data_IF_758840977774
#
_entry.id   IF_758840977774
#
_cell.length_a   1.000
_cell.length_b   1.000
_cell.length_c   1.000
_cell.angle_alpha   90.00
_cell.angle_beta   90.00
_cell.angle_gamma   90.00
#
_symmetry.space_group_name_H-M   'P 1'
#
loop_
_entity.id
_entity.type
_entity.pdbx_description
1 polymer ?
#
# COMPACT_ATOMS: atom_id res chain seq x y z
N UNK A 1 -12.46 45.82 -14.66
CA UNK A 1 -12.06 44.30 -15.65
C UNK A 1 -11.50 43.36 -14.52
N UNK A 2 -10.23 43.77 -13.17
CA UNK A 2 -9.66 43.24 -12.39
C UNK A 2 -10.28 42.60 -11.65
N UNK A 3 -11.21 43.34 -10.54
CA UNK A 3 -12.17 42.66 -9.50
C UNK A 3 -13.31 41.05 -10.12
N UNK A 4 -14.00 41.56 -11.45
CA UNK A 4 -14.83 40.45 -11.64
C UNK A 4 -14.22 39.39 -11.72
N UNK A 5 -12.71 39.47 -12.66
CA UNK A 5 -11.73 37.84 -12.52
C UNK A 5 -11.19 37.45 -11.14
N UNK A 6 -10.48 38.11 -10.30
CA UNK A 6 -10.56 37.88 -8.69
C UNK A 6 -11.75 36.53 -7.89
N UNK A 7 -12.95 37.55 -8.30
CA UNK A 7 -14.24 36.78 -7.41
C UNK A 7 -14.40 35.60 -8.19
N UNK A 8 -14.44 35.77 -9.65
CA UNK A 8 -14.46 34.10 -10.50
C UNK A 8 -13.53 33.19 -10.01
N UNK A 9 -12.28 33.60 -9.62
CA UNK A 9 -11.20 32.49 -9.02
C UNK A 9 -11.95 32.30 -7.70
N UNK A 10 -11.89 33.35 -6.56
CA UNK A 10 -12.56 32.61 -5.47
C UNK A 10 -13.62 31.81 -5.63
N UNK A 11 -14.43 32.17 -6.36
CA UNK A 11 -15.53 30.87 -6.30
C UNK A 11 -15.21 29.61 -6.76
N UNK A 12 -14.57 29.68 -7.68
CA UNK A 12 -14.01 28.66 -8.37
C UNK A 12 -13.71 27.45 -7.43
N UNK A 13 -12.53 28.51 -6.47
CA UNK A 13 -11.89 27.61 -5.65
C UNK A 13 -12.26 26.63 -4.61
N UNK A 14 -13.78 27.75 -4.51
CA UNK A 14 -14.92 26.79 -3.22
C UNK A 14 -15.74 25.96 -3.48
N UNK A 15 -16.26 26.03 -4.78
CA UNK A 15 -16.32 24.89 -5.98
C UNK A 15 -16.14 23.48 -6.17
N UNK A 16 -14.58 23.57 -6.20
CA UNK A 16 -13.56 22.67 -6.34
C UNK A 16 -13.26 21.97 -5.04
N UNK A 17 -12.87 22.65 -4.16
CA UNK A 17 -13.08 22.14 -2.85
C UNK A 17 -14.36 21.75 -2.39
N UNK A 18 -15.48 21.72 -2.76
CA UNK A 18 -17.05 21.19 -1.60
C UNK A 18 -16.98 20.05 -2.51
N UNK A 19 -16.46 19.71 -4.19
CA UNK A 19 -16.83 18.46 -5.11
C UNK A 19 -15.45 17.70 -4.21
N UNK A 20 -14.66 17.86 -4.39
CA UNK A 20 -13.39 17.16 -3.21
C UNK A 20 -14.08 16.58 -1.95
N UNK A 21 -14.91 17.02 -0.98
CA UNK A 21 -15.18 16.52 0.02
C UNK A 21 -16.27 15.27 -0.15
N UNK A 22 -16.89 15.80 -0.69
CA UNK A 22 -18.43 14.81 -1.66
C UNK A 22 -18.13 13.61 -1.88
N UNK A 23 -16.89 13.84 -3.04
CA UNK A 23 -16.17 12.43 -3.42
C UNK A 23 -15.29 11.48 -2.37
N UNK A 24 -14.83 12.27 -1.86
CA UNK A 24 -13.99 11.50 -0.50
C UNK A 24 -15.12 10.83 0.61
N UNK A 25 -16.42 11.20 1.18
CA UNK A 25 -17.45 10.73 1.55
C UNK A 25 -18.22 9.47 0.57
N UNK A 26 -18.49 9.90 -0.48
CA UNK A 26 -18.61 9.09 -1.09
C UNK A 26 -18.12 7.69 -1.81
N UNK A 27 -16.93 8.22 -1.89
CA UNK A 27 -15.48 7.14 -1.96
C UNK A 27 -15.82 5.69 -0.68
N UNK A 28 -16.02 6.38 0.89
CA UNK A 28 -15.64 5.72 1.92
C UNK A 28 -16.99 4.80 1.97
N UNK A 29 -18.13 5.82 1.69
CA UNK A 29 -19.50 5.17 1.70
C UNK A 29 -19.28 3.85 0.53
N UNK A 30 -18.79 3.89 -0.61
CA UNK A 30 -18.35 2.54 -1.91
C UNK A 30 -17.67 2.01 -1.18
N UNK A 31 -16.50 1.86 -0.85
CA UNK A 31 -15.75 1.22 -0.02
C UNK A 31 -15.89 0.49 1.14
N UNK A 32 -16.67 1.09 2.10
CA UNK A 32 -17.53 0.19 3.07
C UNK A 32 -18.52 -0.59 3.05
N UNK A 33 -19.23 -0.10 1.78
CA UNK A 33 -20.41 -1.13 0.99
C UNK A 33 -19.01 -2.25 0.80
N UNK A 34 -18.57 -2.19 -0.56
CA UNK A 34 -17.41 -3.04 -0.63
C UNK A 34 -17.12 -3.83 0.32
N UNK A 35 -16.77 -3.99 1.71
CA UNK A 35 -16.14 -4.45 2.49
C UNK A 35 -17.16 -5.02 3.36
N UNK A 36 -18.09 -5.40 3.18
CA UNK A 36 -19.25 -5.86 3.91
C UNK A 36 -20.03 -7.13 2.49
N UNK A 37 -20.17 -6.56 1.12
CA UNK A 37 -20.45 -7.22 0.30
C UNK A 37 -19.34 -8.15 0.42
N UNK A 38 -17.99 -8.07 0.43
CA UNK A 38 -17.31 -8.95 0.20
C UNK A 38 -17.05 -9.93 1.77
N UNK A 39 -17.90 -9.58 2.69
CA UNK A 39 -17.65 -10.61 4.33
C UNK A 39 -16.74 -10.12 4.42
N UNK A 40 -16.00 -8.86 4.40
CA UNK A 40 -14.67 -8.12 5.64
C UNK A 40 -15.19 -7.69 6.85
N UNK A 41 -14.60 -7.76 7.81
CA UNK A 41 -14.61 -7.10 8.90
C UNK A 41 -14.62 -5.52 8.84
N UNK A 42 -15.41 -4.87 9.35
CA UNK A 42 -15.78 -3.51 9.59
C UNK A 42 -14.77 -2.52 9.55
N UNK A 43 -13.32 -3.26 10.55
CA UNK A 43 -12.70 -2.90 10.75
C UNK A 43 -11.65 -2.17 9.65
N UNK A 44 -11.53 -2.91 8.49
CA UNK A 44 -11.30 -2.51 7.50
C UNK A 44 -11.60 -0.57 7.20
N UNK A 45 -12.55 -0.58 6.97
CA UNK A 45 -12.89 0.80 6.98
C UNK A 45 -12.58 1.57 7.99
N UNK A 46 -13.10 1.81 8.85
CA UNK A 46 -12.98 2.21 10.55
C UNK A 46 -11.10 2.38 10.08
N UNK A 47 -10.38 1.39 9.88
CA UNK A 47 -9.14 1.58 10.43
C UNK A 47 -8.34 2.76 8.54
N UNK A 48 -9.10 2.47 7.83
CA UNK A 48 -8.61 3.72 6.50
C UNK A 48 -9.82 5.22 7.03
N UNK A 49 -10.57 5.30 7.69
CA UNK A 49 -11.11 6.27 8.22
C UNK A 49 -9.89 6.58 9.24
N UNK A 50 -9.91 6.42 10.31
CA UNK A 50 -8.71 6.34 11.26
C UNK A 50 -7.47 7.10 10.96
N UNK A 51 -6.75 6.20 9.47
CA UNK A 51 -5.61 7.00 8.90
C UNK A 51 -6.30 8.35 8.27
N UNK A 52 -7.27 8.22 7.48
CA UNK A 52 -7.33 9.21 6.82
C UNK A 52 -7.47 10.68 7.79
N UNK A 53 -8.15 10.44 8.95
CA UNK A 53 -8.12 11.47 9.98
C UNK A 53 -6.75 11.91 10.53
N UNK A 54 -6.05 11.39 10.68
CA UNK A 54 -4.37 11.43 11.20
C UNK A 54 -4.00 12.35 10.12
N UNK A 55 -3.76 11.58 9.15
CA UNK A 55 -3.09 12.90 7.81
C UNK A 55 -3.82 13.95 7.87
N UNK A 56 -4.90 13.85 8.15
CA UNK A 56 -5.89 15.53 7.87
C UNK A 56 -5.48 16.19 8.88
N UNK A 57 -5.28 15.43 10.08
CA UNK A 57 -5.06 16.44 11.49
C UNK A 57 -3.61 16.65 11.20
N UNK A 58 -2.95 16.22 10.90
CA UNK A 58 -0.92 16.58 11.08
C UNK A 58 -0.46 17.27 9.60
N UNK A 59 -1.71 18.07 9.38
CA UNK A 59 -2.03 19.08 8.09
C UNK A 59 -1.23 18.88 6.92
N UNK A 60 0.15 17.40 6.75
CA UNK A 60 0.63 17.34 5.65
C UNK A 60 -0.17 16.85 4.41
N UNK A 61 -1.75 16.55 4.46
CA UNK A 61 -2.15 16.16 3.20
C UNK A 61 -3.29 16.98 2.53
N UNK A 62 -2.82 17.57 1.55
CA UNK A 62 -3.83 18.11 0.64
C UNK A 62 -4.75 17.45 0.21
N UNK A 63 -5.93 17.67 0.56
CA UNK A 63 -7.27 16.35 -0.57
C UNK A 63 -6.74 15.46 -1.61
N UNK A 64 -5.47 16.20 -2.43
CA UNK A 64 -5.09 15.47 -3.57
C UNK A 64 -4.37 14.60 -3.28
N UNK A 65 -3.57 14.88 -1.85
CA UNK A 65 -2.46 13.55 -1.50
C UNK A 65 -2.92 12.66 -0.75
N UNK A 66 -4.02 12.92 -0.41
CA UNK A 66 -5.25 11.95 0.79
C UNK A 66 -6.28 11.35 -0.41
N UNK A 67 -6.05 11.70 -1.44
CA UNK A 67 -6.67 10.99 -2.41
C UNK A 67 -6.08 9.62 -3.12
N UNK A 68 -4.79 10.29 -3.45
CA UNK A 68 -4.00 9.50 -4.30
C UNK A 68 -3.51 8.51 -3.19
N UNK A 69 -3.42 8.51 -1.96
CA UNK A 69 -3.16 7.49 -0.64
C UNK A 69 -3.98 6.64 -0.83
N UNK A 70 -5.40 7.14 -0.73
CA UNK A 70 -6.55 6.62 -0.33
C UNK A 70 -6.41 5.31 -1.65
N UNK A 71 -6.62 6.28 -2.64
CA UNK A 71 -6.18 4.99 -4.03
C UNK A 71 -5.13 4.00 -3.53
N UNK A 72 -4.25 4.17 -3.78
CA UNK A 72 -3.05 3.27 -3.80
C UNK A 72 -3.15 2.30 -2.25
N UNK A 73 -3.93 2.73 -1.27
CA UNK A 73 -4.39 1.47 -0.19
C UNK A 73 -5.69 0.36 -0.68
N UNK A 74 -6.78 1.05 -1.89
CA UNK A 74 -8.21 0.66 -2.06
C UNK A 74 -7.29 -0.15 -3.17
N UNK A 75 -6.39 -0.06 -3.82
CA UNK A 75 -5.27 -0.53 -5.35
C UNK A 75 -5.23 -1.97 -4.20
N UNK A 76 -4.10 -2.04 -2.87
CA UNK A 76 -4.06 -2.79 -2.22
C UNK A 76 -4.99 -3.74 -2.25
N UNK A 77 -5.70 -3.04 -1.38
CA UNK A 77 -6.85 -3.94 -0.98
C UNK A 77 -7.45 -4.78 -2.16
N UNK A 78 -8.09 -4.07 -3.12
CA UNK A 78 -8.81 -4.87 -4.69
C UNK A 78 -7.59 -6.31 -4.86
N UNK A 79 -6.05 -5.96 -4.86
CA UNK A 79 -5.63 -6.58 -5.43
C UNK A 79 -5.22 -7.71 -4.30
N UNK A 80 -5.15 -7.89 -3.11
CA UNK A 80 -5.48 -8.61 -2.20
C UNK A 80 -6.73 -9.50 -2.13
N UNK A 81 -7.75 -9.09 -2.36
CA UNK A 81 -8.86 -9.55 -2.40
C UNK A 81 -8.97 -10.17 -3.89
N UNK A 82 -8.39 -10.05 -5.04
CA UNK A 82 -8.95 -10.35 -6.34
C UNK A 82 -7.46 -12.24 -5.58
N UNK A 83 -6.30 -11.67 -5.39
CA UNK A 83 -5.66 -12.80 -4.58
C UNK A 83 -5.99 -13.76 -4.22
N UNK A 84 -7.15 -13.29 -3.09
CA UNK A 84 -7.31 -14.13 -2.29
C UNK A 84 -8.72 -15.27 -2.72
N UNK A 85 -9.59 -14.55 -3.50
CA UNK A 85 -10.84 -14.96 -4.06
C UNK A 85 -10.89 -15.59 -5.69
N UNK A 86 -9.89 -15.02 -5.95
CA UNK A 86 -10.25 -15.52 -7.66
C UNK A 86 -8.56 -16.81 -7.83
N UNK A 87 -7.88 -17.15 -6.96
CA UNK A 87 -6.32 -17.81 -7.24
C UNK A 87 -5.99 -18.38 -6.54
N UNK A 88 -5.28 -19.93 -6.59
CA UNK A 88 -4.76 -20.83 -5.85
C UNK A 88 -3.45 -20.23 -5.51
N UNK A 89 -3.03 -18.98 -5.51
CA UNK A 89 -1.64 -18.67 -5.67
C UNK A 89 -1.48 -18.39 -3.79
N UNK A 90 -0.24 -18.64 -3.90
CA UNK A 90 0.38 -18.25 -3.15
C UNK A 90 0.26 -16.67 -2.13
N UNK A 91 -0.42 -16.68 -1.20
CA UNK A 91 -1.19 -14.87 -0.45
C UNK A 91 0.47 -14.04 -0.46
N UNK A 92 1.88 -14.73 -0.14
CA UNK A 92 2.59 -13.57 -0.46
C UNK A 92 2.74 -12.76 -1.39
N UNK A 93 2.22 -13.51 -2.53
CA UNK A 93 2.49 -12.99 -3.88
C UNK A 93 1.90 -11.41 -3.89
N UNK A 94 1.21 -10.58 -2.80
CA UNK A 94 0.75 -9.19 -2.70
C UNK A 94 1.67 -8.19 -3.03
N UNK A 95 1.97 -7.88 -3.60
CA UNK A 95 2.73 -6.85 -4.56
C UNK A 95 2.73 -5.09 -2.96
N UNK A 96 2.47 -5.70 -1.70
CA UNK A 96 2.73 -4.40 -0.50
C UNK A 96 3.91 -3.41 -0.70
N UNK A 97 4.88 -3.76 -1.04
CA UNK A 97 6.31 -2.95 -1.01
C UNK A 97 5.76 -2.43 -2.19
N UNK A 98 5.23 -2.18 -3.48
CA UNK A 98 4.88 -1.16 -4.11
C UNK A 98 4.40 -0.12 -3.57
N UNK A 99 3.74 -0.19 -2.62
CA UNK A 99 2.82 1.51 -1.67
C UNK A 99 3.21 1.96 -1.16
N UNK A 100 4.54 1.20 -0.24
CA UNK A 100 5.74 1.82 0.19
C UNK A 100 6.14 2.63 -0.81
N UNK A 101 7.30 1.90 -1.83
CA UNK A 101 8.00 2.59 -3.19
C UNK A 101 6.76 3.94 -3.45
N UNK A 102 5.88 3.31 -4.03
CA UNK A 102 5.25 4.35 -4.49
C UNK A 102 4.73 5.83 -3.93
N UNK A 103 4.33 5.33 -2.30
CA UNK A 103 4.42 6.77 -1.46
C UNK A 103 5.98 7.68 -1.03
N UNK A 104 6.98 6.65 -1.34
CA UNK A 104 7.99 7.54 -0.82
C UNK A 104 8.38 8.33 -2.18
N UNK A 105 8.19 7.78 -3.64
CA UNK A 105 8.16 8.53 -5.09
C UNK A 105 7.85 9.69 -5.04
N UNK A 106 5.89 9.60 -4.34
CA UNK A 106 5.30 10.51 -4.95
C UNK A 106 5.25 11.78 -3.67
N UNK A 107 5.71 11.84 -2.82
CA UNK A 107 5.78 12.31 -1.51
C UNK A 107 6.89 12.80 -1.12
N UNK A 108 8.21 11.87 -1.25
CA UNK A 108 9.07 12.15 -0.40
C UNK A 108 9.55 12.69 0.61
N UNK A 109 8.22 11.80 1.62
CA UNK A 109 8.23 12.09 2.70
C UNK A 109 8.35 10.28 3.76
N UNK A 110 8.83 10.38 4.34
CA UNK A 110 9.93 9.10 5.03
C UNK A 110 8.79 8.66 6.24
N UNK A 111 7.94 9.78 6.91
CA UNK A 111 7.35 9.36 7.94
C UNK A 111 5.77 8.79 7.32
N UNK A 112 5.75 9.39 5.70
CA UNK A 112 4.25 8.93 5.39
C UNK A 112 4.54 7.48 4.85
N UNK A 113 5.91 7.40 4.21
CA UNK A 113 5.74 5.81 3.85
C UNK A 113 6.16 5.18 4.78
N UNK A 114 6.52 4.99 6.29
CA UNK A 114 6.22 4.49 7.12
C UNK A 114 4.93 4.14 7.54
N UNK A 115 3.94 4.83 7.33
CA UNK A 115 2.50 4.63 7.74
C UNK A 115 1.63 4.19 6.81
N UNK A 116 2.24 4.17 5.49
CA UNK A 116 1.90 3.87 4.64
C UNK A 116 1.99 1.95 4.30
N UNK A 117 2.98 1.87 4.68
CA UNK A 117 3.31 0.50 4.27
C UNK A 117 3.05 -0.05 6.08
N UNK A 118 2.93 0.46 7.22
CA UNK A 118 2.24 -0.07 8.09
C UNK A 118 0.53 -0.40 7.75
N UNK A 119 0.08 0.87 7.17
CA UNK A 119 -1.11 0.90 6.94
C UNK A 119 -1.77 -0.57 5.44
N UNK A 120 -0.68 -0.92 4.64
CA UNK A 120 -1.07 -1.39 4.07
C UNK A 120 -0.82 -3.00 4.50
N UNK A 121 0.08 -3.37 5.07
CA UNK A 121 0.58 -4.88 5.81
C UNK A 121 -0.55 -5.24 6.41
N UNK A 122 -1.32 -4.28 7.29
CA UNK A 122 -2.53 -4.52 8.42
C UNK A 122 -3.74 -4.77 7.41
N UNK A 123 -3.72 -4.32 6.60
CA UNK A 123 -5.02 -4.32 5.35
C UNK A 123 -4.59 -5.57 4.74
N UNK A 124 -3.78 -6.07 4.54
CA UNK A 124 -3.25 -6.94 3.53
C UNK A 124 -3.36 -8.31 4.55
N UNK A 125 -3.10 -8.15 5.50
CA UNK A 125 -3.13 -9.36 6.92
C UNK A 125 -4.86 -9.26 6.95
N UNK A 126 -5.51 -8.46 7.21
CA UNK A 126 -6.73 -8.66 7.37
C UNK A 126 -7.72 -9.13 6.55
N UNK A 127 -7.27 -8.94 5.02
CA UNK A 127 -7.79 -9.37 4.08
C UNK A 127 -7.84 -10.80 3.72
N UNK A 128 -6.37 -11.50 4.03
CA UNK A 128 -5.97 -12.44 3.78
C UNK A 128 -5.91 -13.57 4.96
N UNK A 129 -6.07 -13.30 5.95
CA UNK A 129 -6.07 -13.91 7.01
C UNK A 129 -4.93 -14.30 7.91
N UNK A 130 -3.86 -13.87 7.15
CA UNK A 130 -2.75 -14.26 7.66
C UNK A 130 -1.82 -14.12 9.27
N UNK A 131 -0.94 -15.02 9.54
CA UNK A 131 -0.35 -14.85 10.51
C UNK A 131 0.55 -13.65 10.21
N UNK A 132 0.71 -13.41 11.88
CA UNK A 132 1.94 -11.92 12.56
C UNK A 132 3.06 -12.03 12.19
N UNK A 133 3.69 -13.23 11.44
CA UNK A 133 4.66 -13.54 10.49
C UNK A 133 4.33 -12.76 9.05
N UNK A 134 3.71 -13.02 8.37
CA UNK A 134 3.19 -12.36 7.12
C UNK A 134 2.86 -10.93 7.03
N UNK A 135 2.56 -10.58 8.18
CA UNK A 135 2.25 -8.81 8.48
C UNK A 135 3.81 -8.07 8.68
N UNK A 136 4.86 -8.93 9.51
CA UNK A 136 6.03 -8.59 9.56
C UNK A 136 6.64 -8.49 8.11
N UNK A 137 6.62 -9.63 7.57
CA UNK A 137 7.52 -9.48 6.67
C UNK A 137 7.33 -8.77 5.13
N UNK A 138 5.37 -8.17 5.14
CA UNK A 138 5.16 -7.31 3.95
C UNK A 138 5.86 -6.08 4.54
N UNK A 139 5.65 -5.82 5.88
CA UNK A 139 5.94 -4.38 6.68
C UNK A 139 7.39 -4.33 6.63
N UNK A 140 8.42 -5.16 6.66
CA UNK A 140 9.69 -4.86 7.08
C UNK A 140 9.90 -4.69 5.08
N UNK A 141 9.47 -5.83 4.16
CA UNK A 141 9.89 -5.78 2.84
C UNK A 141 9.08 -4.15 2.24
N UNK A 142 8.22 -3.97 2.99
CA UNK A 142 7.53 -2.38 2.13
C UNK A 142 8.38 -0.95 2.28
N UNK A 143 9.08 -1.05 3.52
CA UNK A 143 9.47 -0.28 4.39
C UNK A 143 11.09 -0.05 3.63
N UNK A 144 11.55 -1.57 3.17
CA UNK A 144 12.92 -1.92 2.85
C UNK A 144 13.22 -1.04 1.38
N UNK A 145 11.51 -1.27 0.49
CA UNK A 145 11.12 -0.81 -0.72
C UNK A 145 11.59 0.91 -0.88
N UNK A 146 10.85 1.23 0.70
CA UNK A 146 10.98 2.76 0.38
C UNK A 146 11.72 3.75 0.48
N UNK A 147 12.65 2.86 1.75
CA UNK A 147 13.98 3.26 1.60
C UNK A 147 15.11 3.38 0.62
N UNK A 148 14.76 2.35 -0.26
CA UNK A 148 16.08 1.69 -1.15
C UNK A 148 15.81 2.80 -2.38
N UNK A 149 13.91 3.18 -2.57
CA UNK A 149 13.77 4.41 -3.51
C UNK A 149 13.77 5.55 -3.03
N UNK A 150 14.02 5.87 -2.13
CA UNK A 150 14.67 7.08 -1.82
C UNK A 150 15.90 7.25 -2.42
N UNK A 151 15.66 8.79 -3.67
CA UNK A 151 15.86 9.56 -4.27
C UNK A 151 16.36 8.80 -5.25
N UNK A 152 15.66 7.83 -5.73
CA UNK A 152 15.98 6.95 -7.31
C UNK A 152 15.30 8.08 -8.31
N UNK A 153 15.82 8.23 -8.98
CA UNK A 153 15.47 8.87 -10.25
C UNK A 153 16.07 7.96 -11.63
N UNK A 154 15.99 6.92 -11.96
CA UNK A 154 16.57 6.03 -12.83
C UNK A 154 15.80 4.57 -12.75
N UNK A 155 14.98 4.22 -13.55
CA UNK A 155 14.68 2.88 -13.79
C UNK A 155 15.66 1.50 -13.19
N UNK A 156 16.39 1.70 -13.60
CA UNK A 156 17.48 0.80 -12.78
C UNK A 156 17.62 0.51 -11.44
N UNK A 157 17.61 1.68 -10.83
CA UNK A 157 17.22 2.10 -9.23
C UNK A 157 16.07 1.61 -8.55
N UNK A 158 14.85 1.43 -9.22
CA UNK A 158 14.15 0.87 -8.92
C UNK A 158 13.49 -0.51 -9.12
N UNK A 159 13.99 -0.90 -9.65
CA UNK A 159 14.32 -2.63 -10.60
C UNK A 159 15.62 -3.21 -9.09
N UNK A 160 16.71 -2.37 -8.85
CA UNK A 160 17.31 -2.70 -7.62
C UNK A 160 16.55 -2.73 -6.53
N UNK A 161 15.54 -1.95 -5.98
CA UNK A 161 14.59 -1.59 -5.19
C UNK A 161 13.76 -2.84 -4.89
N UNK A 162 13.63 -3.12 -5.83
CA UNK A 162 12.61 -4.44 -6.08
C UNK A 162 13.69 -5.86 -5.65
N UNK A 163 14.61 -5.88 -5.96
CA UNK A 163 15.49 -7.12 -5.97
C UNK A 163 15.57 -6.89 -4.27
N UNK A 164 16.27 -5.67 -4.23
CA UNK A 164 16.38 -5.79 -1.94
C UNK A 164 15.44 -5.95 -1.39
N UNK A 165 13.96 -5.74 -1.59
CA UNK A 165 12.85 -6.12 -1.50
C UNK A 165 12.77 -7.67 -1.55
N UNK A 166 12.78 -8.10 -2.07
CA UNK A 166 13.01 -9.63 -2.29
C UNK A 166 13.97 -10.33 -1.38
N UNK A 167 15.19 -9.64 -1.39
CA UNK A 167 15.89 -10.31 -0.29
C UNK A 167 15.78 -10.43 1.04
N UNK A 168 14.83 -9.07 1.55
CA UNK A 168 14.39 -8.48 2.98
C UNK A 168 13.36 -9.38 3.29
N UNK A 169 12.27 -9.71 2.35
CA UNK A 169 11.27 -10.49 2.35
C UNK A 169 11.61 -12.36 2.85
N UNK A 170 12.58 -12.90 2.12
CA UNK A 170 13.32 -14.03 2.17
C UNK A 170 13.93 -13.69 3.55
N UNK A 171 15.05 -12.60 3.88
CA UNK A 171 15.40 -12.56 5.32
C UNK A 171 14.89 -12.67 6.20
N UNK A 172 13.02 -11.97 6.36
CA UNK A 172 12.28 -11.88 7.02
C UNK A 172 11.67 -13.60 7.49
N UNK A 173 11.00 -13.79 6.79
CA UNK A 173 10.71 -15.45 6.48
C UNK A 173 11.65 -16.37 7.26
N UNK A 174 12.45 -16.28 6.92
CA UNK A 174 13.90 -17.19 7.61
C UNK A 174 14.27 -16.80 8.88
N UNK A 175 13.93 -15.53 9.37
CA UNK A 175 13.78 -14.93 10.81
C UNK A 175 12.48 -15.72 11.34
N UNK A 176 11.73 -15.34 10.81
CA UNK A 176 10.70 -15.75 11.64
C UNK A 176 10.49 -17.32 11.93
N UNK A 177 10.96 -17.98 11.20
CA UNK A 177 10.94 -19.95 11.22
C UNK A 177 12.07 -20.26 11.91
N UNK A 178 12.05 -20.23 13.12
CA UNK A 178 13.36 -20.87 13.67
C UNK A 178 13.21 -22.35 13.90
N UNK A 179 12.43 -23.14 12.68
CA UNK A 179 12.77 -24.56 12.66
C UNK A 179 13.95 -24.62 11.75
N UNK A 180 14.94 -25.12 11.60
CA UNK A 180 15.74 -25.59 10.65
C UNK A 180 15.03 -26.58 9.53
N UNK A 181 14.55 -27.69 10.48
CA UNK A 181 13.70 -29.21 9.64
C UNK A 181 12.47 -28.23 8.95
N UNK A 182 12.17 -27.23 9.13
CA UNK A 182 10.95 -27.08 8.20
C UNK A 182 11.27 -26.09 6.79
N UNK A 183 12.87 -25.49 6.97
CA UNK A 183 13.70 -24.41 6.40
C UNK A 183 13.87 -25.44 5.17
N UNK A 184 14.45 -26.82 5.30
CA UNK A 184 14.56 -28.23 4.35
C UNK A 184 13.48 -28.21 3.09
N UNK A 185 12.27 -28.44 3.80
CA UNK A 185 11.14 -29.13 3.27
C UNK A 185 10.77 -27.90 1.41
N UNK A 186 10.72 -28.66 0.67
CA UNK A 186 10.16 -28.51 -0.92
C UNK A 186 8.76 -27.57 -0.70
N UNK A 187 7.90 -27.67 0.35
CA UNK A 187 6.48 -26.85 0.65
C UNK A 187 7.16 -25.80 0.86
N UNK A 188 8.15 -25.62 2.30
CA UNK A 188 8.08 -24.15 2.68
C UNK A 188 8.57 -23.27 1.40
N UNK A 189 9.65 -24.04 0.61
CA UNK A 189 10.23 -23.13 -0.38
C UNK A 189 8.78 -22.59 -1.71
N UNK A 190 8.44 -23.50 -1.78
CA UNK A 190 7.09 -22.87 -2.55
C UNK A 190 6.03 -22.20 -2.10
N UNK A 191 5.59 -22.26 -1.08
CA UNK A 191 4.52 -21.91 -0.74
C UNK A 191 4.62 -20.00 0.17
N UNK A 192 6.20 -20.01 0.47
CA UNK A 192 6.36 -18.90 1.38
C UNK A 192 7.80 -18.33 0.80
N UNK A 193 9.07 -18.99 0.11
CA UNK A 193 10.34 -18.32 0.06
C UNK A 193 9.90 -17.71 -1.73
N UNK A 194 9.27 -18.76 -2.65
CA UNK A 194 9.28 -18.31 -3.99
C UNK A 194 8.20 -16.57 -4.08
N UNK A 195 6.97 -16.92 -3.13
CA UNK A 195 6.13 -15.86 -3.69
C UNK A 195 6.58 -14.58 -2.91
N UNK A 196 7.40 -14.79 -1.76
CA UNK A 196 8.06 -13.66 -0.94
C UNK A 196 9.08 -12.73 -1.73
N UNK A 197 10.11 -13.49 -2.41
CA UNK A 197 11.27 -13.35 -3.47
C UNK A 197 10.19 -12.61 -4.65
N UNK A 198 9.38 -13.05 -5.38
CA UNK A 198 8.46 -12.40 -6.68
C UNK A 198 7.76 -10.93 -5.97
N UNK A 199 7.49 -11.42 -4.72
CA UNK A 199 6.25 -9.68 -4.07
C UNK A 199 7.52 -8.46 -5.09
N UNK A 200 8.52 -8.60 -4.50
CA UNK A 200 9.68 -7.64 -4.52
C UNK A 200 9.54 -6.98 -6.39
N UNK A 201 10.10 -8.17 -6.78
CA UNK A 201 9.93 -8.11 -8.10
C UNK A 201 8.66 -7.35 -8.93
N UNK A 202 7.50 -8.24 -8.48
CA UNK A 202 6.09 -7.73 -9.08
C UNK A 202 5.84 -5.71 -8.21
N UNK A 203 6.19 -6.10 -7.13
CA UNK A 203 6.16 -4.45 -6.55
C UNK A 203 7.11 -3.47 -7.62
N UNK A 204 8.76 -3.51 -7.54
CA UNK A 204 9.26 -2.99 -8.69
C UNK A 204 8.66 -2.97 -10.00
N UNK A 205 8.15 -3.58 -10.46
CA UNK A 205 7.59 -4.12 -11.95
C UNK A 205 6.06 -3.12 -11.45
N UNK A 206 5.14 -2.99 -10.97
CA UNK A 206 4.06 -2.02 -10.80
C UNK A 206 4.22 -1.12 -10.55
N UNK A 207 5.59 -0.83 -9.46
CA UNK A 207 6.12 1.06 -9.39
C UNK A 207 6.46 0.95 -10.80
N UNK A 208 7.61 0.76 -11.56
CA UNK A 208 8.69 0.78 -13.03
C UNK A 208 6.92 1.49 -14.15
N UNK A 209 6.03 0.77 -14.04
CA UNK A 209 5.38 0.94 -14.92
C UNK A 209 3.97 2.18 -14.73
N UNK A 210 4.11 2.46 -13.64
CA UNK A 210 3.17 3.74 -13.41
C UNK A 210 4.02 4.91 -13.14
N UNK A 211 5.13 4.81 -13.72
CA UNK A 211 5.68 5.92 -13.99
C UNK A 211 6.18 6.54 -15.00
#
# INVERSE_FOLDING_TARGET
>A
MIQKNNQNNVQKKTRKKRWIVLFTVLYFILFGGFCLSAGYSLILPLLLFFLGLYLSFFNKASVKKFLHLGLLLTLIVSTAHVIQTYTEIPEYYVPVAGIGMLTMLLFNDLQLAFIMSLASSVLVRLIVGGDIGMFLTFFIGSLAGAYTVRDARTRGKLISAGLFVSVMNVIAILLLTPNAASLMTTHFAINYLYPAAANGFISAFLVVATL
#
